data_IF_162388170329
#
_entry.id   IF_162388170329
#
_cell.length_a   1.000
_cell.length_b   1.000
_cell.length_c   1.000
_cell.angle_alpha   90.00
_cell.angle_beta   90.00
_cell.angle_gamma   90.00
#
_symmetry.space_group_name_H-M   'P 1'
#
loop_
_entity.id
_entity.type
_entity.pdbx_description
1 polymer ?
#
# COMPACT_ATOMS: atom_id res chain seq x y z
N UNK A 1 9.41 -51.80 -46.60
CA UNK A 1 10.38 -49.74 -46.86
C UNK A 1 9.63 -49.54 -47.68
N UNK A 2 8.86 -48.47 -48.03
CA UNK A 2 8.99 -47.18 -47.72
C UNK A 2 7.89 -46.39 -47.17
N UNK A 3 8.20 -46.19 -45.67
CA UNK A 3 6.59 -45.03 -44.76
C UNK A 3 6.74 -43.69 -45.89
N UNK A 4 5.24 -43.45 -46.02
CA UNK A 4 4.69 -42.92 -46.81
C UNK A 4 4.99 -41.57 -45.17
N UNK A 5 5.27 -40.22 -45.39
CA UNK A 5 5.49 -39.24 -44.54
C UNK A 5 4.27 -38.16 -45.07
N UNK A 6 2.95 -37.41 -43.74
CA UNK A 6 2.09 -36.58 -44.20
C UNK A 6 3.15 -35.22 -44.26
N UNK A 7 2.93 -34.46 -45.09
CA UNK A 7 3.58 -33.41 -45.40
C UNK A 7 2.72 -32.40 -44.29
N UNK A 8 3.47 -31.95 -43.11
CA UNK A 8 2.68 -30.88 -42.26
C UNK A 8 2.66 -29.18 -43.02
N UNK A 9 1.60 -28.53 -42.39
CA UNK A 9 1.39 -27.56 -42.58
C UNK A 9 2.47 -26.33 -42.30
N UNK A 10 3.09 -25.92 -43.35
CA UNK A 10 4.18 -24.88 -43.23
C UNK A 10 4.12 -23.62 -42.43
N UNK A 11 3.83 -23.77 -41.17
CA UNK A 11 3.83 -22.04 -40.81
C UNK A 11 5.11 -21.13 -41.40
N UNK A 12 4.66 -20.70 -42.24
CA UNK A 12 5.12 -19.08 -42.69
C UNK A 12 4.73 -18.04 -42.11
N UNK A 13 5.29 -17.53 -41.35
CA UNK A 13 4.58 -16.42 -40.94
C UNK A 13 4.45 -15.38 -42.01
N UNK A 14 3.28 -15.10 -42.10
CA UNK A 14 2.60 -14.38 -43.34
C UNK A 14 2.60 -12.63 -42.46
N UNK A 15 3.78 -11.98 -43.17
CA UNK A 15 4.16 -10.54 -42.26
C UNK A 15 3.25 -9.26 -42.78
N UNK A 16 1.78 -9.59 -42.76
CA UNK A 16 0.93 -8.81 -43.28
C UNK A 16 -0.33 -8.45 -42.57
N UNK A 17 -0.80 -9.16 -41.45
CA UNK A 17 -1.37 -9.16 -40.39
C UNK A 17 -0.96 -8.32 -39.17
N UNK A 18 -1.16 -6.95 -39.17
CA UNK A 18 -1.49 -6.44 -38.28
C UNK A 18 -0.82 -5.44 -37.11
N UNK A 19 0.43 -4.96 -37.95
CA UNK A 19 1.53 -4.03 -37.72
C UNK A 19 0.64 -2.62 -36.93
N UNK A 20 -0.68 -2.21 -37.64
CA UNK A 20 -1.84 -1.15 -36.66
C UNK A 20 -2.35 -1.57 -35.39
N UNK A 21 -2.53 -2.91 -35.07
CA UNK A 21 -2.87 -3.16 -33.96
C UNK A 21 -2.09 -3.65 -32.89
N UNK A 22 -1.17 -3.94 -33.37
CA UNK A 22 0.17 -4.32 -32.58
C UNK A 22 0.58 -3.09 -32.27
N UNK A 23 0.72 -1.92 -33.02
CA UNK A 23 1.17 -0.69 -32.66
C UNK A 23 0.12 0.41 -31.23
N UNK A 24 -0.80 -0.15 -31.69
CA UNK A 24 -2.24 0.38 -31.13
C UNK A 24 -2.24 -0.60 -29.65
N UNK A 25 -2.08 -1.67 -29.24
CA UNK A 25 -1.24 -2.46 -28.23
C UNK A 25 -0.48 -2.29 -27.39
N UNK A 26 0.52 -1.59 -28.04
CA UNK A 26 1.92 -1.17 -27.55
C UNK A 26 1.67 0.25 -26.84
N UNK A 27 1.19 1.09 -28.12
CA UNK A 27 0.68 2.81 -27.36
C UNK A 27 -0.21 2.38 -25.97
N UNK A 28 -1.24 1.54 -26.08
CA UNK A 28 -2.05 1.26 -24.89
C UNK A 28 -1.91 0.99 -23.70
N UNK A 29 -0.59 0.05 -23.83
CA UNK A 29 0.33 -0.79 -23.08
C UNK A 29 0.74 0.52 -22.03
N UNK A 30 1.66 1.00 -22.77
CA UNK A 30 2.62 2.03 -22.29
C UNK A 30 1.58 3.08 -21.26
N UNK A 31 0.23 3.46 -22.14
CA UNK A 31 -0.74 4.48 -21.19
C UNK A 31 -0.80 3.65 -19.89
N UNK A 32 -1.24 2.16 -19.98
CA UNK A 32 -1.71 1.54 -18.74
C UNK A 32 -0.97 1.48 -17.99
N UNK A 33 0.36 1.76 -17.97
CA UNK A 33 1.36 1.70 -17.19
C UNK A 33 1.82 2.88 -16.77
N UNK A 34 1.54 3.96 -17.47
CA UNK A 34 1.86 5.33 -16.56
C UNK A 34 0.48 5.55 -15.84
N UNK A 35 -0.77 4.95 -15.69
CA UNK A 35 -1.73 5.30 -15.21
C UNK A 35 -1.23 4.29 -14.22
N UNK A 36 -0.79 3.62 -13.93
CA UNK A 36 -0.84 2.64 -12.99
C UNK A 36 0.41 2.94 -12.09
N UNK A 37 1.51 3.56 -12.23
CA UNK A 37 2.29 4.60 -11.50
C UNK A 37 1.84 5.49 -10.58
N UNK A 38 0.69 6.19 -11.83
CA UNK A 38 0.16 7.44 -11.23
C UNK A 38 -0.83 6.98 -10.16
N UNK A 39 -1.83 6.06 -10.27
CA UNK A 39 -2.34 5.21 -9.58
C UNK A 39 -1.76 4.73 -7.73
N UNK A 40 -0.44 4.13 -8.02
CA UNK A 40 0.31 3.81 -6.91
C UNK A 40 1.03 4.98 -6.13
N UNK A 41 1.62 5.71 -7.49
CA UNK A 41 1.69 6.80 -5.79
C UNK A 41 1.07 7.77 -5.06
N UNK A 42 -0.57 8.00 -6.09
CA UNK A 42 -1.84 8.44 -5.11
C UNK A 42 -2.02 7.29 -3.76
N UNK A 43 -2.16 6.31 -4.18
CA UNK A 43 -2.54 5.33 -2.98
C UNK A 43 -1.02 5.39 -1.90
N UNK A 44 0.00 5.20 -2.46
CA UNK A 44 0.99 5.62 -1.34
C UNK A 44 0.91 7.15 -0.78
N UNK A 45 0.60 8.00 -1.58
CA UNK A 45 0.42 9.17 -0.79
C UNK A 45 -0.92 9.16 0.39
N UNK A 46 -1.79 8.45 0.34
CA UNK A 46 -2.91 7.95 0.84
C UNK A 46 -2.76 7.35 2.29
N UNK A 47 -1.72 6.66 1.82
CA UNK A 47 -1.23 5.60 3.43
C UNK A 47 -0.34 6.70 4.16
N UNK A 48 -0.16 7.29 3.30
CA UNK A 48 1.17 8.47 4.51
C UNK A 48 0.21 9.20 5.29
N UNK A 49 -1.14 9.44 5.06
CA UNK A 49 -1.87 10.20 5.71
C UNK A 49 -2.77 9.15 6.62
N UNK A 50 -2.58 8.23 6.87
CA UNK A 50 -2.99 6.92 7.80
C UNK A 50 -1.94 7.31 9.06
N UNK A 51 -3.03 6.92 10.25
CA UNK A 51 -2.47 7.22 11.59
C UNK A 51 -1.40 5.58 11.74
N UNK A 52 -0.41 5.95 12.21
CA UNK A 52 0.78 4.97 12.57
C UNK A 52 0.32 3.95 13.49
N UNK A 53 -0.28 2.43 12.88
CA UNK A 53 -0.46 1.55 13.97
C UNK A 53 0.08 1.40 15.12
N UNK A 54 1.69 1.39 14.88
CA UNK A 54 2.60 1.08 16.10
C UNK A 54 2.26 2.19 16.90
N UNK A 55 2.37 3.23 16.77
CA UNK A 55 2.19 4.52 17.63
C UNK A 55 1.32 4.70 17.97
N UNK A 56 -0.20 4.57 17.26
CA UNK A 56 -1.64 4.80 17.72
C UNK A 56 -1.97 3.45 19.14
N UNK A 57 -0.95 2.18 19.09
CA UNK A 57 -1.24 1.10 19.50
C UNK A 57 -0.42 1.33 20.41
N UNK A 58 0.74 1.68 21.03
CA UNK A 58 1.27 1.68 21.92
C UNK A 58 2.01 3.04 22.49
N UNK A 59 1.89 4.02 21.45
CA UNK A 59 2.22 5.41 22.26
C UNK A 59 3.92 5.60 21.60
N UNK A 60 4.26 4.11 20.74
CA UNK A 60 5.79 4.31 20.57
C UNK A 60 5.90 3.82 19.20
N UNK A 61 6.82 4.45 18.25
CA UNK A 61 6.94 3.71 17.28
C UNK A 61 9.00 3.34 16.76
N UNK A 62 9.26 2.77 16.26
CA UNK A 62 10.63 2.23 15.80
C UNK A 62 11.37 3.25 15.20
N UNK A 63 10.35 3.55 13.99
CA UNK A 63 10.78 4.65 12.74
C UNK A 63 10.90 6.22 13.42
N UNK A 64 10.35 6.38 14.36
CA UNK A 64 10.53 7.90 15.28
C UNK A 64 9.90 8.89 14.03
N UNK A 65 10.64 9.76 13.89
CA UNK A 65 10.70 10.63 12.69
C UNK A 65 10.26 10.90 11.37
N UNK A 66 11.21 9.51 11.11
CA UNK A 66 11.06 8.94 10.02
C UNK A 66 10.27 7.84 9.37
N UNK A 67 9.51 7.83 10.12
CA UNK A 67 7.84 7.26 10.04
C UNK A 67 6.81 7.57 8.67
N UNK A 68 6.65 6.70 7.91
CA UNK A 68 5.60 7.47 6.74
C UNK A 68 4.32 8.03 7.22
N UNK A 69 3.67 7.42 8.31
CA UNK A 69 2.69 7.79 8.70
C UNK A 69 2.13 8.68 9.62
N UNK A 70 1.56 9.25 10.08
CA UNK A 70 0.64 9.95 11.41
C UNK A 70 1.33 9.54 12.02
N UNK A 71 1.73 10.33 13.36
CA UNK A 71 2.49 10.34 14.61
C UNK A 71 1.25 11.64 15.47
N UNK A 72 -0.27 10.64 15.74
CA UNK A 72 -1.01 12.13 16.96
C UNK A 72 -1.06 11.16 18.07
N UNK A 73 -0.60 11.77 19.39
CA UNK A 73 -0.96 11.69 20.58
C UNK A 73 -2.13 11.74 21.15
N UNK A 74 -2.89 12.42 20.22
CA UNK A 74 -4.31 12.25 20.96
C UNK A 74 -5.00 10.95 20.59
N UNK A 75 -4.73 10.32 19.04
CA UNK A 75 -5.11 9.11 18.82
C UNK A 75 -4.71 7.75 19.15
N UNK A 76 -3.23 7.98 20.32
CA UNK A 76 -2.61 6.70 21.11
C UNK A 76 -3.71 6.44 21.73
N UNK A 77 -3.53 5.28 22.50
CA UNK A 77 -4.69 4.17 22.96
C UNK A 77 -4.70 4.91 24.70
N UNK A 78 -5.73 4.60 25.09
CA UNK A 78 -5.93 5.29 26.55
C UNK A 78 -5.08 4.50 27.39
N UNK A 79 -4.47 5.04 28.35
CA UNK A 79 -3.67 3.95 29.10
C UNK A 79 -4.32 3.21 29.92
N UNK A 80 -4.08 2.15 30.58
CA UNK A 80 -4.85 1.08 31.18
C UNK A 80 -4.50 1.68 32.47
N UNK A 81 -3.39 1.92 32.65
CA UNK A 81 -2.68 2.26 33.98
C UNK A 81 -3.52 3.28 34.49
N UNK A 82 -4.07 4.16 33.87
CA UNK A 82 -4.75 5.31 34.24
C UNK A 82 -6.21 5.21 34.35
N UNK A 83 -7.06 4.19 33.35
CA UNK A 83 -8.43 4.10 33.90
C UNK A 83 -8.31 3.26 35.10
N UNK A 84 -7.18 2.15 35.86
CA UNK A 84 -7.20 1.66 36.64
C UNK A 84 -6.84 2.78 38.27
N UNK A 85 -6.80 3.92 37.56
CA UNK A 85 -6.60 4.94 38.91
C UNK A 85 -4.52 5.10 39.85
N UNK A 86 -3.96 3.58 38.73
CA UNK A 86 -2.54 3.08 39.06
C UNK A 86 -1.56 3.70 38.04
N UNK A 87 -2.16 4.46 37.40
CA UNK A 87 -0.96 5.56 36.62
C UNK A 87 -0.08 6.59 37.82
N UNK A 88 0.95 6.10 37.48
CA UNK A 88 2.38 7.36 38.26
C UNK A 88 2.60 8.11 37.04
N UNK A 89 2.33 8.85 35.89
CA UNK A 89 3.10 9.46 35.02
C UNK A 89 1.73 10.56 34.55
N UNK A 90 0.96 10.95 36.02
CA UNK A 90 -0.13 11.97 35.44
C UNK A 90 0.88 13.10 34.64
N UNK A 91 1.26 13.65 35.00
CA UNK A 91 2.18 14.90 34.44
C UNK A 91 2.52 14.46 32.95
N UNK A 92 1.59 14.10 31.78
CA UNK A 92 2.20 13.84 30.51
C UNK A 92 3.16 13.13 30.08
N UNK A 93 4.38 13.12 30.99
CA UNK A 93 5.13 11.94 30.66
C UNK A 93 4.50 10.40 30.39
N UNK A 94 3.53 9.75 30.63
CA UNK A 94 2.88 8.66 30.13
C UNK A 94 2.99 8.38 28.64
N UNK A 95 3.25 7.65 27.92
CA UNK A 95 2.94 7.11 26.52
C UNK A 95 1.79 6.83 25.90
N UNK A 96 0.58 7.26 26.81
CA UNK A 96 -0.77 6.73 26.40
C UNK A 96 -1.36 7.81 26.65
N UNK A 97 -2.73 7.99 26.06
CA UNK A 97 -3.58 9.45 26.10
C UNK A 97 -4.01 8.68 27.59
N UNK A 98 -4.42 10.03 28.70
CA UNK A 98 -5.21 10.29 29.67
C UNK A 98 -6.64 10.80 29.30
N UNK A 99 -7.00 11.35 27.87
CA UNK A 99 -7.70 11.26 27.66
C UNK A 99 -9.17 10.21 27.96
N UNK A 100 -10.36 10.21 28.66
CA UNK A 100 -11.24 9.12 28.38
C UNK A 100 -12.07 10.28 27.62
N UNK A 101 -12.85 9.81 26.92
CA UNK A 101 -13.86 10.43 26.15
C UNK A 101 -15.21 10.10 26.44
N UNK A 102 -15.87 10.45 27.53
CA UNK A 102 -16.99 9.54 28.54
C UNK A 102 -18.28 9.13 27.73
N UNK A 103 -18.25 9.19 26.48
CA UNK A 103 -19.55 9.44 25.14
C UNK A 103 -19.57 7.65 24.50
N UNK A 104 -19.75 6.42 25.05
CA UNK A 104 -20.21 5.61 24.20
C UNK A 104 -20.51 4.44 25.18
#
# INVERSE_FOLDING_TARGET
RLTSTPSGPGYSPSSCLNRSATSRYIASRAVQRSLAIIRQAKQKKEKKKEYCMYYNRFGKCNRGESCPYIHDPEKVAVCTRFLRGTCKKTDGTCSFSHKVSKDK
#
